data_IF_596436882452
#
_entry.id   IF_596436882452
#
_cell.length_a   1.000
_cell.length_b   1.000
_cell.length_c   1.000
_cell.angle_alpha   90.00
_cell.angle_beta   90.00
_cell.angle_gamma   90.00
#
_symmetry.space_group_name_H-M   'P 1'
#
loop_
_entity.id
_entity.type
_entity.pdbx_description
1 polymer ?
#
# COMPACT_ATOMS: atom_id res chain seq x y z
N UNK A 1 -19.69 3.60 1.56
CA UNK A 1 -18.25 3.20 0.53
C UNK A 1 -19.13 1.83 -0.14
N UNK A 2 -18.71 2.30 -1.69
CA UNK A 2 -18.75 1.43 -2.51
C UNK A 2 -17.19 1.50 -3.16
N UNK A 3 -17.00 0.24 -3.81
CA UNK A 3 -15.88 0.04 -4.70
C UNK A 3 -15.72 0.03 -6.04
N UNK A 4 -15.79 0.32 -7.05
CA UNK A 4 -15.63 0.77 -8.42
C UNK A 4 -14.43 -0.07 -8.78
N UNK A 5 -14.85 -0.88 -9.58
CA UNK A 5 -13.93 -1.27 -10.93
C UNK A 5 -13.74 -0.93 -12.02
N UNK A 6 -13.10 -1.17 -13.22
CA UNK A 6 -12.68 -1.11 -14.40
C UNK A 6 -11.89 -1.66 -15.47
N UNK A 7 -11.96 -2.98 -15.83
CA UNK A 7 -11.07 -4.15 -16.38
C UNK A 7 -10.95 -3.09 -18.08
N UNK A 8 -9.63 -3.29 -17.90
CA UNK A 8 -8.81 -2.47 -19.11
C UNK A 8 -8.13 -3.89 -20.17
N UNK A 9 -7.80 -4.00 -21.12
CA UNK A 9 -7.35 -5.16 -22.01
C UNK A 9 -5.96 -4.17 -22.64
N UNK A 10 -4.62 -4.05 -22.20
CA UNK A 10 -4.23 -3.75 -23.12
C UNK A 10 -2.78 -4.28 -24.10
N UNK A 11 -2.84 -4.24 -24.81
CA UNK A 11 -1.57 -5.11 -26.25
C UNK A 11 -0.15 -4.59 -25.57
N UNK A 12 -0.07 -6.09 -24.96
CA UNK A 12 1.50 -6.33 -24.49
C UNK A 12 2.51 -6.17 -25.54
N UNK A 13 4.19 -6.02 -25.22
CA UNK A 13 4.81 -6.18 -25.56
C UNK A 13 5.59 -8.39 -26.49
N UNK A 14 4.55 -8.26 -27.73
CA UNK A 14 4.94 -9.83 -28.08
C UNK A 14 3.85 -10.28 -27.76
N UNK A 15 2.47 -10.65 -28.55
CA UNK A 15 1.67 -11.31 -28.42
C UNK A 15 0.56 -12.06 -27.16
N UNK A 16 1.45 -10.91 -26.06
CA UNK A 16 0.80 -11.40 -24.55
C UNK A 16 -0.32 -10.18 -24.26
N UNK A 17 -2.10 -10.44 -23.80
CA UNK A 17 -2.52 -9.44 -23.47
C UNK A 17 -2.31 -9.06 -22.14
N UNK A 18 -2.14 -7.70 -21.46
CA UNK A 18 -2.20 -7.58 -20.15
C UNK A 18 -3.14 -7.01 -19.63
N UNK A 19 -3.96 -7.35 -18.58
CA UNK A 19 -4.56 -6.44 -17.85
C UNK A 19 -4.73 -6.14 -17.21
N UNK A 20 -5.35 -4.69 -17.62
CA UNK A 20 -5.39 -3.74 -15.93
C UNK A 20 -6.59 -3.46 -15.16
N UNK A 21 -6.43 -3.82 -13.79
CA UNK A 21 -7.65 -3.37 -13.23
C UNK A 21 -7.47 -2.03 -12.45
N UNK A 22 -8.31 -1.21 -12.64
CA UNK A 22 -8.77 0.29 -12.10
C UNK A 22 -9.65 -0.19 -11.34
N UNK A 23 -9.35 0.08 -9.86
CA UNK A 23 -10.08 0.34 -8.43
C UNK A 23 -9.93 1.40 -7.85
N UNK A 24 -11.25 2.37 -7.44
CA UNK A 24 -11.37 3.40 -6.76
C UNK A 24 -12.69 3.55 -6.04
N UNK A 25 -12.37 3.15 -4.42
CA UNK A 25 -13.12 3.40 -3.53
C UNK A 25 -14.29 4.95 -3.80
N UNK A 26 -15.47 4.55 -3.81
CA UNK A 26 -16.06 6.06 -3.02
C UNK A 26 -16.67 5.96 -1.97
N UNK A 27 -16.37 6.83 -0.94
CA UNK A 27 -16.97 6.90 0.34
C UNK A 27 -17.94 8.21 0.19
N UNK A 28 -18.49 8.34 1.14
CA UNK A 28 -19.72 9.74 1.58
C UNK A 28 -18.52 10.36 1.98
N UNK A 29 -19.41 11.83 2.28
CA UNK A 29 -19.12 13.06 2.91
C UNK A 29 -18.54 12.65 4.61
N UNK A 30 -19.60 11.75 5.29
CA UNK A 30 -19.30 11.56 6.70
C UNK A 30 -18.38 10.31 6.22
N UNK A 31 -18.71 9.03 5.84
CA UNK A 31 -17.51 8.13 6.14
C UNK A 31 -15.86 8.60 5.55
N UNK A 32 -15.78 10.28 4.38
CA UNK A 32 -13.91 10.50 4.48
C UNK A 32 -14.31 11.55 5.94
N UNK A 33 -15.27 11.98 6.45
CA UNK A 33 -14.47 12.56 7.92
C UNK A 33 -13.99 11.93 8.39
N UNK A 34 -14.81 10.51 9.04
CA UNK A 34 -14.21 9.51 10.06
C UNK A 34 -12.39 9.14 9.13
N UNK A 35 -12.49 9.23 7.94
CA UNK A 35 -10.95 8.41 7.67
C UNK A 35 -10.14 9.90 7.68
N UNK A 36 -10.49 10.86 7.51
CA UNK A 36 -9.99 11.83 7.98
C UNK A 36 -9.12 11.71 9.67
N UNK A 37 -10.71 12.08 10.04
CA UNK A 37 -10.06 11.86 11.62
C UNK A 37 -9.21 11.00 12.46
N UNK A 38 -9.29 9.85 12.02
CA UNK A 38 -8.62 8.38 12.23
C UNK A 38 -7.51 8.24 11.60
N UNK A 39 -7.26 8.95 10.30
CA UNK A 39 -5.89 9.22 9.29
C UNK A 39 -5.66 7.85 9.24
N UNK A 40 -7.09 6.81 8.53
CA UNK A 40 -7.06 5.54 7.72
C UNK A 40 -6.66 5.72 6.40
N UNK A 41 -6.87 6.73 5.76
CA UNK A 41 -5.65 7.21 4.46
C UNK A 41 -4.25 6.90 4.62
N UNK A 42 -3.95 6.43 5.71
CA UNK A 42 -2.29 6.64 5.51
C UNK A 42 -2.34 4.86 5.80
N UNK A 43 -3.45 4.09 6.26
CA UNK A 43 -3.02 2.77 6.45
C UNK A 43 -2.68 2.00 6.21
N UNK A 44 -1.99 1.05 5.68
CA UNK A 44 -1.54 0.05 4.22
C UNK A 44 -2.72 -1.25 4.71
N UNK A 45 -3.59 -1.75 3.98
CA UNK A 45 -4.15 -2.46 3.55
C UNK A 45 -3.54 -3.96 3.40
N UNK A 46 -2.64 -3.77 3.18
CA UNK A 46 -1.81 -4.84 2.78
C UNK A 46 -0.33 -4.09 2.80
N UNK A 47 0.55 -4.70 4.05
CA UNK A 47 1.41 -4.43 4.32
C UNK A 47 2.71 -6.11 3.44
N UNK A 48 3.08 -6.25 2.52
CA UNK A 48 4.40 -7.32 2.11
C UNK A 48 5.52 -6.73 2.14
N UNK A 49 6.39 -7.33 3.10
CA UNK A 49 7.64 -6.88 2.96
C UNK A 49 8.34 -7.44 1.77
N UNK A 50 8.60 -6.58 0.75
CA UNK A 50 9.57 -6.81 -0.48
C UNK A 50 10.79 -6.67 -0.39
N UNK A 51 11.48 -7.39 0.07
CA UNK A 51 13.44 -6.90 0.07
C UNK A 51 13.52 -7.02 -1.14
N UNK A 52 13.45 -7.94 -2.63
CA UNK A 52 13.80 -7.98 -3.86
C UNK A 52 13.27 -6.35 -4.31
N UNK A 53 12.05 -5.49 -3.75
CA UNK A 53 11.81 -4.38 -4.54
C UNK A 53 12.94 -3.26 -4.29
N UNK A 54 13.69 -3.32 -2.96
CA UNK A 54 14.19 -2.20 -2.25
C UNK A 54 15.98 -2.54 -2.90
N UNK A 55 16.10 -3.43 -2.87
CA UNK A 55 17.33 -4.06 -3.69
C UNK A 55 17.36 -3.64 -5.43
N UNK A 56 15.91 -4.26 -6.31
CA UNK A 56 16.09 -3.62 -7.62
C UNK A 56 15.88 -2.45 -7.55
N UNK A 57 15.17 -1.98 -7.03
CA UNK A 57 15.18 -0.08 -6.66
C UNK A 57 16.87 0.41 -6.32
N UNK A 58 17.21 0.09 -5.47
CA UNK A 58 18.54 0.62 -5.72
C UNK A 58 19.66 0.67 -6.85
N UNK A 59 19.54 -0.88 -6.94
CA UNK A 59 20.57 -1.47 -8.05
C UNK A 59 20.13 -0.40 -9.03
N UNK A 60 18.89 -0.04 -9.60
CA UNK A 60 18.26 1.00 -10.60
C UNK A 60 18.83 2.53 -10.56
N UNK A 61 18.91 2.67 -9.17
CA UNK A 61 19.08 4.10 -9.04
C UNK A 61 20.81 4.53 -8.53
N UNK A 62 21.31 3.29 -8.26
CA UNK A 62 22.73 3.56 -8.68
C UNK A 62 22.80 3.05 -10.19
N UNK A 63 22.30 2.53 -11.14
CA UNK A 63 23.07 2.74 -12.29
C UNK A 63 22.67 3.46 -13.08
N UNK A 64 21.61 4.00 -12.51
CA UNK A 64 21.34 5.65 -13.35
C UNK A 64 22.13 7.17 -12.63
N UNK A 65 22.50 6.52 -11.65
CA UNK A 65 23.63 7.27 -11.16
C UNK A 65 25.02 7.93 -11.48
N UNK A 66 25.35 6.28 -11.89
CA UNK A 66 26.51 6.18 -12.89
C UNK A 66 26.55 6.58 -13.92
N UNK A 67 25.31 6.36 -14.79
CA UNK A 67 25.20 6.75 -15.93
C UNK A 67 25.31 8.70 -15.99
N UNK A 68 24.02 9.17 -15.59
CA UNK A 68 24.48 10.56 -15.05
C UNK A 68 25.65 10.99 -14.55
N UNK A 69 26.15 10.33 -13.67
CA UNK A 69 27.16 11.08 -13.25
C UNK A 69 28.79 11.04 -14.15
N UNK A 70 28.37 10.17 -15.15
CA UNK A 70 29.70 10.27 -15.85
C UNK A 70 29.07 11.28 -17.47
N UNK A 71 27.92 11.04 -17.57
CA UNK A 71 28.00 12.14 -18.40
C UNK A 71 28.00 13.35 -18.18
N UNK A 72 27.20 14.03 -17.37
CA UNK A 72 27.40 15.06 -16.38
C UNK A 72 29.12 15.74 -16.26
N UNK A 73 29.66 14.52 -15.72
CA UNK A 73 31.10 14.68 -15.27
C UNK A 73 31.99 15.19 -16.56
N UNK A 74 31.41 14.80 -17.95
CA UNK A 74 32.23 15.03 -18.88
C UNK A 74 32.04 16.99 -19.43
N UNK A 75 30.42 17.12 -19.13
CA UNK A 75 29.61 18.55 -19.03
C UNK A 75 30.33 19.17 -18.45
N UNK A 76 29.76 19.03 -17.44
CA UNK A 76 29.41 20.20 -16.16
C UNK A 76 30.03 20.14 -15.38
N UNK A 77 31.36 18.76 -15.03
CA UNK A 77 32.48 19.06 -14.17
C UNK A 77 31.52 18.48 -13.03
N UNK A 78 32.82 17.51 -12.43
CA UNK A 78 32.40 16.14 -11.41
C UNK A 78 31.50 17.02 -10.19
N UNK A 79 31.84 18.44 -9.31
CA UNK A 79 30.90 18.94 -8.61
C UNK A 79 29.17 18.79 -8.98
N UNK A 80 29.14 19.28 -9.70
CA UNK A 80 27.27 19.42 -10.69
C UNK A 80 27.04 18.25 -11.08
N UNK A 81 28.01 17.14 -11.26
CA UNK A 81 27.66 15.61 -11.47
C UNK A 81 27.79 14.95 -10.55
N UNK A 82 27.90 15.39 -9.83
CA UNK A 82 27.60 13.99 -8.27
C UNK A 82 26.19 14.51 -7.87
N UNK A 83 25.87 15.72 -7.66
CA UNK A 83 24.89 16.48 -7.13
C UNK A 83 23.36 16.07 -7.71
N UNK A 84 23.55 16.52 -9.47
CA UNK A 84 22.25 15.98 -10.41
C UNK A 84 22.24 14.44 -10.56
N UNK A 85 23.11 13.79 -10.28
CA UNK A 85 23.31 12.29 -10.50
C UNK A 85 22.58 11.86 -8.95
N UNK A 86 22.84 12.33 -8.21
CA UNK A 86 22.47 11.90 -6.47
C UNK A 86 20.47 12.14 -6.80
N UNK A 87 20.15 12.97 -7.25
CA UNK A 87 18.88 13.38 -7.34
C UNK A 87 18.66 12.73 -8.66
N UNK A 88 19.07 12.22 -9.71
CA UNK A 88 18.44 11.24 -10.89
C UNK A 88 18.04 10.38 -10.17
N UNK A 89 18.93 9.28 -9.31
CA UNK A 89 19.16 7.90 -9.31
C UNK A 89 18.12 8.11 -7.60
N UNK A 90 17.71 8.79 -7.07
CA UNK A 90 17.49 8.84 -6.24
C UNK A 90 16.06 9.08 -6.58
N UNK A 91 15.39 10.24 -7.75
CA UNK A 91 14.32 9.96 -8.36
C UNK A 91 13.91 8.80 -9.13
N UNK A 92 15.04 8.04 -9.52
CA UNK A 92 14.34 7.03 -10.46
C UNK A 92 13.99 6.05 -9.41
N UNK A 93 15.27 5.52 -8.22
CA UNK A 93 14.91 5.15 -7.17
C UNK A 93 13.46 4.77 -7.11
N UNK A 94 13.23 6.27 -6.03
CA UNK A 94 11.29 6.57 -5.63
C UNK A 94 10.69 6.39 -6.92
N UNK A 95 10.89 6.52 -7.85
CA UNK A 95 9.67 6.07 -9.13
C UNK A 95 9.62 4.66 -9.13
N UNK A 96 10.65 3.86 -9.35
CA UNK A 96 11.19 2.54 -8.96
C UNK A 96 9.83 1.85 -8.06
N UNK A 97 10.32 2.15 -6.78
CA UNK A 97 9.29 1.88 -5.51
C UNK A 97 7.95 2.27 -5.90
N UNK A 98 7.70 3.41 -6.06
CA UNK A 98 6.15 3.71 -6.65
C UNK A 98 5.21 3.18 -7.51
N UNK A 99 6.16 2.48 -8.65
CA UNK A 99 5.28 2.05 -9.55
C UNK A 99 5.60 0.09 -9.36
N UNK A 100 6.07 -0.21 -8.50
CA UNK A 100 6.23 -1.67 -8.52
C UNK A 100 5.79 -1.98 -7.03
N UNK A 101 5.64 -1.16 -5.95
CA UNK A 101 4.91 -1.77 -4.61
C UNK A 101 4.12 -2.41 -4.74
N UNK A 102 3.57 -3.83 -4.37
CA UNK A 102 2.86 -4.60 -4.16
C UNK A 102 1.92 -3.71 -2.77
N UNK A 103 2.45 -3.12 -1.52
CA UNK A 103 1.71 -2.43 -0.69
C UNK A 103 0.51 -1.75 -1.05
N UNK A 104 -0.54 -2.19 -0.39
CA UNK A 104 -1.53 -0.84 -1.05
C UNK A 104 -2.32 -0.24 0.09
N UNK A 105 -2.28 1.27 -0.61
CA UNK A 105 -2.40 1.85 0.93
C UNK A 105 -4.19 2.51 0.55
N UNK A 106 -4.84 3.01 1.25
CA UNK A 106 -6.36 3.27 1.31
C UNK A 106 -6.10 4.70 0.34
N UNK A 107 -5.32 5.67 0.95
CA UNK A 107 -5.61 6.88 0.00
C UNK A 107 -4.74 6.76 -2.04
N UNK A 108 -4.23 5.54 -2.31
CA UNK A 108 -3.55 4.74 -3.67
C UNK A 108 -5.57 4.21 -3.83
N UNK A 109 -6.58 3.88 -3.31
CA UNK A 109 -7.91 3.90 -3.80
C UNK A 109 -9.26 4.64 -3.47
N UNK A 110 -8.66 5.94 -2.85
CA UNK A 110 -9.53 6.45 -2.55
C UNK A 110 -9.43 8.04 -4.17
N UNK A 111 -8.14 8.05 -4.50
CA UNK A 111 -7.14 8.46 -5.56
C UNK A 111 -7.56 7.69 -6.96
N UNK A 112 -7.86 6.36 -6.83
CA UNK A 112 -7.58 5.05 -7.84
C UNK A 112 -6.60 4.83 -8.49
N UNK A 113 -6.64 3.41 -8.78
CA UNK A 113 -4.76 2.99 -8.49
C UNK A 113 -5.56 1.98 -9.61
N UNK A 114 -4.48 1.99 -10.68
CA UNK A 114 -4.45 0.68 -11.65
C UNK A 114 -3.35 -0.75 -11.02
N UNK A 115 -3.73 -1.51 -11.61
CA UNK A 115 -3.09 -2.86 -11.01
C UNK A 115 -3.20 -3.39 -12.06
N UNK A 116 -1.41 -3.83 -12.41
CA UNK A 116 -1.46 -4.61 -13.90
C UNK A 116 -1.56 -6.13 -13.72
N UNK A 117 -2.19 -6.89 -14.32
CA UNK A 117 -2.52 -8.39 -14.16
C UNK A 117 -2.00 -8.87 -15.43
N UNK A 118 -0.85 -9.88 -15.02
CA UNK A 118 -0.62 -11.04 -16.51
C UNK A 118 -1.62 -11.69 -16.80
N UNK A 119 -2.52 -12.49 -16.06
CA UNK A 119 -3.64 -13.03 -16.56
C UNK A 119 -4.98 -12.84 -16.23
N UNK A 120 -6.21 -13.31 -16.62
CA UNK A 120 -7.73 -13.26 -16.35
C UNK A 120 -7.54 -13.53 -14.84
N UNK A 121 -7.15 -15.00 -14.37
CA UNK A 121 -7.29 -15.57 -13.10
C UNK A 121 -6.71 -14.33 -12.32
N UNK A 122 -5.69 -13.80 -12.39
CA UNK A 122 -4.95 -12.82 -11.26
C UNK A 122 -6.15 -11.49 -11.38
N UNK A 123 -6.50 -11.30 -12.50
CA UNK A 123 -7.70 -10.08 -12.25
C UNK A 123 -8.83 -10.34 -11.56
N UNK A 124 -9.15 -11.61 -11.82
CA UNK A 124 -10.45 -11.99 -10.16
C UNK A 124 -10.21 -12.27 -9.17
N UNK A 125 -9.00 -12.72 -9.17
CA UNK A 125 -8.24 -12.89 -7.53
C UNK A 125 -8.00 -11.44 -7.26
N UNK A 126 -7.27 -10.83 -7.66
CA UNK A 126 -7.10 -9.44 -7.36
C UNK A 126 -8.35 -8.39 -6.62
N UNK A 127 -9.81 -8.76 -7.71
CA UNK A 127 -11.31 -8.34 -7.45
C UNK A 127 -11.41 -8.37 -6.37
N UNK A 128 -11.43 -10.08 -6.12
CA UNK A 128 -11.87 -10.51 -4.77
C UNK A 128 -11.37 -10.54 -3.73
N UNK A 129 -9.76 -9.87 -3.91
CA UNK A 129 -9.02 -9.58 -2.79
C UNK A 129 -9.18 -7.93 -2.23
N UNK A 130 -9.72 -7.32 -3.38
CA UNK A 130 -9.35 -5.81 -2.98
C UNK A 130 -11.16 -5.69 -2.62
N UNK A 131 -11.62 -6.84 -2.60
CA UNK A 131 -13.27 -6.60 -2.12
C UNK A 131 -13.23 -6.65 -0.59
N UNK A 132 -12.67 -8.07 -0.74
CA UNK A 132 -11.95 -8.34 1.07
C UNK A 132 -11.68 -7.49 2.10
N UNK A 133 -10.23 -6.94 1.66
CA UNK A 133 -9.85 -5.51 2.00
C UNK A 133 -10.81 -4.31 1.95
N UNK A 134 -11.86 -3.90 1.56
CA UNK A 134 -12.28 -2.64 1.32
C UNK A 134 -13.68 -3.37 2.65
N UNK A 135 -13.82 -4.62 2.48
CA UNK A 135 -15.37 -5.22 3.28
C UNK A 135 -14.63 -5.17 4.97
N UNK A 136 -13.54 -5.60 5.47
CA UNK A 136 -12.30 -5.24 6.21
C UNK A 136 -12.55 -3.40 7.00
N UNK A 137 -11.99 -2.90 6.20
CA UNK A 137 -11.83 -1.41 6.22
C UNK A 137 -13.50 -0.39 6.57
N UNK A 138 -14.25 -1.14 5.80
CA UNK A 138 -15.67 -1.06 5.97
C UNK A 138 -15.97 -1.65 7.57
N UNK A 139 -15.37 -2.42 8.28
CA UNK A 139 -16.20 -2.94 9.29
C UNK A 139 -15.50 -2.05 10.54
N UNK A 140 -13.83 -2.07 9.70
CA UNK A 140 -12.99 -0.72 10.90
C UNK A 140 -13.78 0.57 10.83
N UNK A 141 -14.28 1.00 9.78
CA UNK A 141 -15.22 2.37 10.24
C UNK A 141 -15.93 2.86 11.06
N UNK A 142 -16.74 1.58 10.86
CA UNK A 142 -17.91 1.28 11.02
C UNK A 142 -18.17 1.35 12.77
N UNK A 143 -16.83 -0.02 13.27
CA UNK A 143 -16.47 0.39 14.41
C UNK A 143 -16.10 1.40 14.87
N UNK A 144 -14.97 2.44 14.42
CA UNK A 144 -14.55 3.35 14.73
C UNK A 144 -15.64 4.59 14.87
N UNK A 145 -16.76 4.49 14.33
CA UNK A 145 -18.05 5.23 14.76
C UNK A 145 -18.54 5.18 16.17
N UNK A 146 -17.57 4.34 16.93
CA UNK A 146 -18.54 3.82 18.34
C UNK A 146 -17.16 4.01 19.37
N UNK A 147 -16.14 4.19 18.89
CA UNK A 147 -14.64 4.12 19.24
C UNK A 147 -14.58 5.71 20.44
N UNK A 148 -15.03 6.17 20.22
CA UNK A 148 -15.20 7.41 21.33
C UNK A 148 -16.33 7.17 22.53
N UNK A 149 -17.10 6.20 22.11
CA UNK A 149 -17.80 5.49 23.41
C UNK A 149 -17.17 4.93 24.56
N UNK A 150 -17.36 4.81 26.08
CA UNK A 150 -17.16 4.17 27.15
C UNK A 150 -17.73 2.81 26.73
N UNK A 151 -17.22 1.70 26.98
CA UNK A 151 -17.94 0.72 26.93
C UNK A 151 -17.44 0.09 28.52
N UNK A 152 -18.21 -0.54 28.66
CA UNK A 152 -17.99 -1.14 30.46
C UNK A 152 -17.83 -2.48 30.18
N UNK A 153 -17.29 -3.18 30.31
CA UNK A 153 -17.07 -4.77 30.33
C UNK A 153 -17.33 -4.73 31.85
N UNK A 154 -18.25 -6.06 32.27
CA UNK A 154 -18.58 -6.40 33.03
C UNK A 154 -17.21 -7.55 33.24
N UNK A 155 -16.62 -7.55 34.27
CA UNK A 155 -15.37 -8.88 34.29
C UNK A 155 -15.88 -9.30 35.66
N UNK A 156 -15.85 -10.44 34.74
CA UNK A 156 -16.94 -11.61 36.00
C UNK A 156 -15.55 -12.37 36.43
N UNK A 157 -15.74 -12.44 38.26
CA UNK A 157 -15.48 -13.14 38.89
C UNK A 157 -15.00 -14.17 38.55
N UNK A 158 -13.77 -14.95 38.52
CA UNK A 158 -13.29 -15.98 38.20
C UNK A 158 -13.34 -16.96 39.33
N UNK A 159 -13.43 -18.41 39.61
CA UNK A 159 -13.40 -19.07 40.90
C UNK A 159 -12.28 -19.25 41.19
N UNK A 160 -12.05 -19.51 42.16
CA UNK A 160 -10.96 -19.48 43.35
C UNK A 160 -9.63 -20.08 42.44
N UNK A 161 -10.06 -21.45 41.81
CA UNK A 161 -9.09 -22.25 41.43
C UNK A 161 -8.60 -21.50 40.34
N UNK A 162 -9.32 -21.36 39.63
CA UNK A 162 -8.84 -20.56 37.83
C UNK A 162 -8.31 -18.85 38.33
N UNK A 163 -8.86 -18.08 38.79
CA UNK A 163 -7.94 -17.06 39.82
C UNK A 163 -6.46 -17.49 39.76
N UNK A 164 -6.40 -18.79 40.79
CA UNK A 164 -5.00 -19.36 41.10
C UNK A 164 -4.12 -19.80 39.95
N UNK A 165 -4.94 -20.36 39.10
CA UNK A 165 -3.91 -20.64 37.55
C UNK A 165 -3.80 -19.64 36.95
N UNK A 166 -4.62 -18.33 36.61
CA UNK A 166 -4.46 -16.96 36.17
C UNK A 166 -2.52 -16.02 36.94
N UNK A 167 -3.03 -16.28 38.16
CA UNK A 167 -1.74 -15.82 38.76
C UNK A 167 -0.87 -16.21 38.80
N UNK A 168 -0.56 -17.51 38.69
CA UNK A 168 0.31 -18.46 38.69
C UNK A 168 1.25 -18.55 36.97
N UNK A 169 0.74 -17.72 36.01
CA UNK A 169 0.60 -17.38 34.51
C UNK A 169 1.35 -16.55 34.28
N UNK A 170 0.77 -15.25 34.97
CA UNK A 170 1.14 -13.96 34.86
C UNK A 170 2.40 -13.56 36.07
N UNK A 171 2.72 -14.45 36.76
CA UNK A 171 3.36 -13.90 37.60
C UNK A 171 5.20 -14.53 37.09
#
# INVERSE_FOLDING_TARGET
MNLLFKREQTPGKIARINFKLWAKLEITADEKALMDRYSFANGALVEVIQPNLIRTAAALGFAVFIVTGVVLSAMAGTKVAVVLGLLAGGGAAYWWINEKRETIYVRDLLEGRNFKCSSVIELAKQEARLHDMVYVLRQVAESAKHWDGAETIEIDALPKDEARQLILRLA
#
